data_IF_142961055105
#
_entry.id   IF_142961055105
#
_cell.length_a   1.000
_cell.length_b   1.000
_cell.length_c   1.000
_cell.angle_alpha   90.00
_cell.angle_beta   90.00
_cell.angle_gamma   90.00
#
_symmetry.space_group_name_H-M   'P 1'
#
loop_
_entity.id
_entity.type
_entity.pdbx_description
1 polymer ?
#
# COMPACT_ATOMS: atom_id res chain seq x y z
N UNK A 1 24.98 6.60 -13.68
CA UNK A 1 24.11 5.07 -13.29
C UNK A 1 24.01 5.64 -12.02
N UNK A 2 22.70 6.05 -11.52
CA UNK A 2 21.85 6.13 -10.27
C UNK A 2 21.78 4.86 -9.75
N UNK A 3 23.09 4.42 -9.06
CA UNK A 3 22.77 3.25 -7.85
C UNK A 3 21.62 3.59 -6.83
N UNK A 4 20.32 3.27 -7.24
CA UNK A 4 19.62 3.42 -5.67
C UNK A 4 20.00 3.80 -4.63
N UNK A 5 19.79 4.73 -4.09
CA UNK A 5 20.56 5.08 -2.66
C UNK A 5 20.19 3.71 -1.32
N UNK A 6 19.24 2.88 -1.49
CA UNK A 6 18.68 1.97 -1.16
C UNK A 6 19.91 0.43 -1.38
N UNK A 7 20.04 0.33 -2.87
CA UNK A 7 20.60 -1.05 -3.16
C UNK A 7 21.98 -0.91 -2.14
N UNK A 8 22.62 0.33 -2.44
CA UNK A 8 23.67 0.69 -1.90
C UNK A 8 24.39 0.63 -0.31
N UNK A 9 22.81 0.80 -0.06
CA UNK A 9 22.55 1.27 1.80
C UNK A 9 22.94 -0.46 1.98
N UNK A 10 21.79 -1.61 1.32
CA UNK A 10 21.59 -2.64 1.84
C UNK A 10 22.62 -3.48 1.29
N UNK A 11 23.99 -3.15 0.67
CA UNK A 11 24.60 -3.62 0.59
C UNK A 11 26.18 -3.51 1.47
N UNK A 12 26.35 -2.52 1.89
CA UNK A 12 26.95 -1.96 2.73
C UNK A 12 26.95 -2.23 4.52
N UNK A 13 25.91 -2.47 4.68
CA UNK A 13 25.34 -2.37 5.78
C UNK A 13 24.31 -4.21 6.07
N UNK A 14 24.63 -4.94 5.57
CA UNK A 14 23.93 -6.48 5.60
C UNK A 14 24.12 -7.02 6.62
N UNK A 15 25.15 -6.45 7.85
CA UNK A 15 24.94 -7.00 9.25
C UNK A 15 24.47 -6.40 9.80
N UNK A 16 23.77 -5.46 9.99
CA UNK A 16 23.01 -4.36 10.62
C UNK A 16 21.41 -5.19 10.93
N UNK A 17 20.96 -5.24 12.20
CA UNK A 17 19.51 -5.63 12.25
C UNK A 17 18.51 -4.94 11.50
N UNK A 18 17.50 -5.31 11.30
CA UNK A 18 17.00 -4.78 10.12
C UNK A 18 16.02 -3.47 10.25
N UNK A 19 15.63 -3.55 11.73
CA UNK A 19 15.10 -1.88 11.89
C UNK A 19 16.22 -0.84 11.99
N UNK A 20 17.62 -1.36 12.40
CA UNK A 20 19.17 -0.58 12.37
C UNK A 20 19.48 -0.10 11.04
N UNK A 21 19.15 -0.62 9.68
CA UNK A 21 19.32 -0.54 8.69
C UNK A 21 17.87 0.45 8.38
N UNK A 22 16.85 0.64 8.84
CA UNK A 22 15.80 1.21 8.55
C UNK A 22 15.64 2.91 8.66
N UNK A 23 16.84 2.73 10.04
CA UNK A 23 17.04 4.44 10.81
C UNK A 23 18.22 4.56 9.98
N UNK A 24 19.08 3.98 9.93
CA UNK A 24 20.38 4.44 8.73
C UNK A 24 20.24 4.47 7.61
N UNK A 25 19.20 4.08 6.99
CA UNK A 25 18.50 4.35 5.37
C UNK A 25 17.96 5.60 5.62
N UNK A 26 16.95 6.08 6.05
CA UNK A 26 16.38 7.26 6.63
C UNK A 26 17.11 8.67 7.18
N UNK A 27 18.00 8.05 7.81
CA UNK A 27 18.51 9.42 7.67
C UNK A 27 20.10 9.36 7.17
N UNK A 28 20.44 8.81 6.22
CA UNK A 28 20.68 8.72 4.29
C UNK A 28 19.89 9.89 3.18
N UNK A 29 19.13 9.34 3.33
CA UNK A 29 17.85 9.60 2.50
C UNK A 29 17.49 10.82 2.95
N UNK A 30 17.37 11.36 4.07
CA UNK A 30 17.04 12.76 5.18
C UNK A 30 18.35 13.70 4.87
N UNK A 31 19.34 13.07 4.85
CA UNK A 31 20.96 14.00 4.56
C UNK A 31 20.56 15.10 3.29
N UNK A 32 20.18 14.60 2.20
CA UNK A 32 20.11 14.56 0.94
C UNK A 32 18.91 16.01 1.22
N UNK A 33 17.93 16.10 1.82
CA UNK A 33 16.76 17.23 1.59
C UNK A 33 16.44 18.29 2.94
N UNK A 34 16.59 19.50 2.37
CA UNK A 34 16.54 20.49 3.15
C UNK A 34 15.15 20.68 4.58
N UNK A 35 14.05 20.14 3.99
CA UNK A 35 12.83 20.01 5.07
C UNK A 35 12.17 18.66 4.43
N UNK A 36 12.67 17.58 4.48
CA UNK A 36 11.63 16.09 4.77
C UNK A 36 9.55 16.63 5.39
N UNK A 37 8.79 16.54 4.76
CA UNK A 37 7.80 16.58 5.21
C UNK A 37 7.14 15.08 5.70
N UNK A 38 6.07 14.89 6.73
CA UNK A 38 5.73 14.19 7.25
C UNK A 38 5.15 12.51 6.51
N UNK A 39 4.83 13.06 5.32
CA UNK A 39 4.48 12.15 4.11
C UNK A 39 5.73 11.62 3.38
N UNK A 40 7.02 12.41 3.54
CA UNK A 40 7.93 11.88 2.65
C UNK A 40 8.63 10.82 3.28
N UNK A 41 8.67 11.34 4.89
CA UNK A 41 9.29 10.49 6.12
C UNK A 41 8.19 8.92 5.85
N UNK A 42 6.58 9.10 5.86
CA UNK A 42 6.10 8.30 5.78
C UNK A 42 6.24 7.34 4.94
N UNK A 43 6.26 7.87 3.35
CA UNK A 43 6.66 6.79 2.14
C UNK A 43 7.91 6.43 2.14
N UNK A 44 8.89 7.29 2.84
CA UNK A 44 10.12 6.14 3.04
C UNK A 44 10.44 5.25 4.07
N UNK A 45 10.04 5.47 5.36
CA UNK A 45 9.31 4.30 5.89
C UNK A 45 8.62 3.17 5.66
N UNK A 46 7.76 3.31 4.20
CA UNK A 46 6.88 2.04 3.66
C UNK A 46 7.86 1.45 2.59
N UNK A 47 8.79 2.30 2.43
CA UNK A 47 9.91 1.19 1.09
C UNK A 47 10.65 0.78 2.40
N UNK A 48 11.19 1.48 3.74
CA UNK A 48 11.96 0.33 4.64
C UNK A 48 10.57 -0.93 5.28
N UNK A 49 9.67 -0.68 5.69
CA UNK A 49 9.13 -1.80 6.51
C UNK A 49 8.68 -2.68 5.58
N UNK A 50 8.33 -2.95 3.81
CA UNK A 50 7.57 -4.07 3.39
C UNK A 50 8.44 -5.35 3.33
N UNK A 51 9.84 -4.86 2.80
CA UNK A 51 10.28 -6.53 2.57
C UNK A 51 10.30 -7.34 1.22
N UNK A 52 8.61 -6.15 0.35
CA UNK A 52 8.55 -6.67 -0.48
C UNK A 52 9.23 -5.86 -2.08
N UNK A 53 9.37 -6.71 -2.77
CA UNK A 53 10.72 -5.89 -4.08
C UNK A 53 9.36 -5.43 -4.82
N UNK A 54 10.52 -4.04 -5.40
CA UNK A 54 10.08 -3.19 -5.89
C UNK A 54 9.04 -3.06 -7.07
N UNK A 55 9.85 -4.48 -7.87
CA UNK A 55 8.95 -5.19 -9.03
C UNK A 55 7.35 -5.50 -8.66
N UNK A 56 7.22 -6.07 -7.54
CA UNK A 56 5.92 -6.66 -7.01
C UNK A 56 5.12 -5.22 -6.46
N UNK A 57 5.62 -4.04 -5.67
CA UNK A 57 4.86 -3.01 -5.65
C UNK A 57 4.88 -2.43 -6.41
N UNK A 58 4.91 -2.48 -7.91
CA UNK A 58 4.85 -2.04 -9.14
C UNK A 58 3.28 -2.67 -10.16
N UNK A 59 3.51 -4.10 -9.62
CA UNK A 59 2.56 -4.96 -10.34
C UNK A 59 1.04 -5.03 -9.39
N UNK A 60 -0.01 -5.20 -10.39
CA UNK A 60 -1.53 -5.24 -9.89
C UNK A 60 -1.44 -6.77 -9.00
N UNK A 61 -1.91 -6.25 -7.63
CA UNK A 61 -2.09 -7.83 -7.02
C UNK A 61 -3.08 -8.29 -7.74
N UNK A 62 -2.90 -10.29 -7.67
CA UNK A 62 -3.63 -10.79 -7.78
C UNK A 62 -5.42 -11.01 -7.08
N UNK A 63 -6.09 -11.54 -8.15
CA UNK A 63 -7.59 -11.66 -7.21
C UNK A 63 -7.41 -12.16 -6.62
N UNK A 64 -6.78 -13.29 -5.93
CA UNK A 64 -6.71 -14.49 -4.82
C UNK A 64 -6.38 -13.53 -3.62
N UNK A 65 -5.07 -12.49 -3.57
CA UNK A 65 -5.08 -11.37 -2.68
C UNK A 65 -5.46 -10.18 -2.55
N UNK A 66 -6.69 -9.84 -3.05
CA UNK A 66 -7.87 -8.97 -3.09
C UNK A 66 -9.00 -9.89 -2.32
N UNK A 67 -9.59 -11.22 -2.61
CA UNK A 67 -10.11 -11.92 -2.36
C UNK A 67 -9.96 -12.07 -0.42
N UNK A 68 -8.84 -12.49 -0.08
CA UNK A 68 -8.36 -12.55 1.18
C UNK A 68 -8.28 -11.04 1.87
N UNK A 69 -7.92 -9.83 1.45
CA UNK A 69 -7.37 -8.89 1.99
C UNK A 69 -9.40 -8.31 2.20
N UNK A 70 -10.37 -8.87 1.77
CA UNK A 70 -12.00 -8.33 1.92
C UNK A 70 -12.23 -9.13 3.02
N UNK A 71 -11.73 -9.87 2.98
CA UNK A 71 -12.69 -10.76 4.33
C UNK A 71 -11.97 -9.60 5.61
N UNK A 72 -11.01 -8.87 5.69
CA UNK A 72 -10.47 -8.34 6.88
C UNK A 72 -10.69 -6.81 7.25
N UNK A 73 -11.53 -6.32 5.62
CA UNK A 73 -11.87 -4.63 6.26
C UNK A 73 -12.92 -4.55 7.12
N UNK A 74 -14.16 -5.57 6.71
CA UNK A 74 -14.90 -4.82 7.56
C UNK A 74 -15.77 -3.74 6.68
N UNK A 75 -15.97 -2.89 8.57
CA UNK A 75 -16.83 -1.78 8.24
C UNK A 75 -15.87 -0.57 7.15
N UNK A 76 -14.49 -0.78 7.13
CA UNK A 76 -13.90 0.35 6.70
C UNK A 76 -14.08 0.39 4.67
N UNK A 77 -15.06 -0.42 4.53
CA UNK A 77 -15.10 -1.23 2.87
C UNK A 77 -15.22 0.52 2.25
N UNK A 78 -16.16 1.42 2.89
CA UNK A 78 -16.52 2.51 2.30
C UNK A 78 -15.10 3.22 1.66
N UNK A 79 -14.85 3.64 3.45
CA UNK A 79 -13.29 4.48 2.95
C UNK A 79 -12.47 3.67 2.13
N UNK A 80 -12.10 2.48 2.32
CA UNK A 80 -11.11 1.76 1.13
C UNK A 80 -11.43 2.20 0.32
N UNK A 81 -12.80 2.28 -0.58
CA UNK A 81 -13.41 2.99 -1.79
C UNK A 81 -12.71 4.21 -1.85
N UNK A 82 -12.87 5.26 -1.37
CA UNK A 82 -12.08 6.20 -1.60
C UNK A 82 -11.05 6.49 -1.29
N UNK A 83 -10.06 6.08 -0.44
CA UNK A 83 -8.55 5.83 -0.62
C UNK A 83 -8.29 5.14 -1.98
N UNK A 84 -8.98 4.31 -2.34
CA UNK A 84 -8.26 3.60 -3.21
C UNK A 84 -8.80 4.73 -4.85
N UNK A 85 -9.68 6.02 -4.63
CA UNK A 85 -9.94 6.61 -6.04
C UNK A 85 -11.35 6.01 -6.39
N UNK A 86 -12.42 5.46 -5.94
CA UNK A 86 -13.46 5.36 -6.62
C UNK A 86 -14.25 6.89 -6.09
N UNK A 87 -15.30 6.63 -6.89
CA UNK A 87 -15.95 8.03 -7.17
C UNK A 87 -17.32 7.86 -6.22
N UNK A 88 -17.74 9.38 -5.75
CA UNK A 88 -19.23 8.71 -4.70
C UNK A 88 -20.29 8.20 -5.09
N UNK A 89 -20.36 8.25 -6.06
CA UNK A 89 -21.68 7.54 -7.07
C UNK A 89 -21.79 5.98 -7.28
N UNK A 90 -19.80 5.83 -7.65
CA UNK A 90 -19.42 4.24 -7.89
C UNK A 90 -20.05 3.25 -6.48
N UNK A 91 -19.49 4.32 -5.23
CA UNK A 91 -19.62 3.82 -4.02
C UNK A 91 -21.15 3.57 -3.36
N UNK A 92 -21.46 4.08 -3.72
CA UNK A 92 -23.50 4.51 -3.30
C UNK A 92 -23.85 3.45 -4.22
N UNK A 93 -23.49 3.15 -5.80
CA UNK A 93 -24.41 2.20 -6.31
C UNK A 93 -23.73 0.77 -6.10
N UNK A 94 -22.76 0.58 -5.19
CA UNK A 94 -22.21 -0.56 -4.65
C UNK A 94 -22.57 -0.83 -3.02
N UNK A 95 -23.16 0.37 -2.31
CA UNK A 95 -24.05 -0.04 -1.47
C UNK A 95 -25.51 -0.26 -1.59
N UNK A 96 -25.75 0.42 -2.46
CA UNK A 96 -27.46 -0.16 -3.10
C UNK A 96 -27.50 -1.70 -3.36
N UNK A 97 -26.91 -2.20 -4.17
CA UNK A 97 -26.60 -3.57 -4.90
C UNK A 97 -26.51 -4.41 -3.98
N UNK A 98 -25.13 -4.07 -2.93
CA UNK A 98 -25.06 -4.90 -1.67
C UNK A 98 -25.58 -4.72 -0.53
N UNK A 99 -26.84 -4.29 -0.38
CA UNK A 99 -27.43 -4.16 1.37
C UNK A 99 -27.08 -4.84 2.11
N UNK A 100 -26.60 -4.36 3.17
CA UNK A 100 -26.04 -5.21 4.51
C UNK A 100 -24.72 -6.41 4.47
N UNK A 101 -24.13 -6.47 3.47
CA UNK A 101 -23.05 -7.58 2.76
C UNK A 101 -21.87 -6.73 2.55
N UNK A 102 -21.25 -6.46 3.56
CA UNK A 102 -20.01 -5.39 3.98
C UNK A 102 -19.05 -6.31 3.39
N UNK A 103 -18.85 -7.35 3.36
CA UNK A 103 -17.67 -8.51 2.52
C UNK A 103 -18.03 -7.92 1.17
N UNK A 104 -19.07 -8.04 0.65
CA UNK A 104 -19.47 -8.57 -0.84
C UNK A 104 -19.20 -6.64 -1.61
N UNK A 105 -19.52 -6.09 -0.67
CA UNK A 105 -19.47 -4.35 -1.19
C UNK A 105 -17.77 -4.08 -0.99
N UNK A 106 -16.99 -4.85 0.12
CA UNK A 106 -15.17 -4.83 -0.87
C UNK A 106 -14.99 -5.29 -1.70
N UNK A 107 -15.20 -6.64 -1.82
CA UNK A 107 -15.05 -7.52 -3.08
C UNK A 107 -15.48 -6.55 -4.41
N UNK A 108 -16.10 -6.05 -4.49
CA UNK A 108 -16.62 -5.10 -5.69
C UNK A 108 -16.12 -4.01 -5.42
N UNK A 109 -15.58 -3.30 -4.50
CA UNK A 109 -15.09 -2.29 -4.59
C UNK A 109 -13.04 -2.83 -4.95
N UNK A 110 -12.89 -3.39 -4.69
CA UNK A 110 -11.22 -3.81 -4.83
C UNK A 110 -11.34 -4.75 -6.70
N UNK A 111 -12.46 -5.44 -7.08
CA UNK A 111 -13.04 -5.30 -8.36
C UNK A 111 -12.89 -4.04 -9.49
N UNK A 112 -13.45 -3.03 -9.24
CA UNK A 112 -13.64 -1.88 -9.41
C UNK A 112 -12.69 -1.25 -10.16
N UNK A 113 -11.83 -1.24 -8.42
CA UNK A 113 -10.34 -0.38 -8.59
C UNK A 113 -9.09 -1.53 -9.46
N UNK A 114 -9.32 -2.80 -9.06
CA UNK A 114 -8.44 -3.32 -9.61
C UNK A 114 -8.44 -3.29 -11.31
N UNK A 115 -9.85 -3.15 -11.89
CA UNK A 115 -10.18 -2.72 -13.41
C UNK A 115 -9.46 -1.11 -13.64
N UNK A 116 -9.29 -0.45 -12.77
CA UNK A 116 -8.82 0.90 -13.93
C UNK A 116 -7.17 0.95 -13.87
N UNK A 117 -6.68 -0.08 -13.86
CA UNK A 117 -5.03 -0.90 -14.39
C UNK A 117 -3.96 -0.03 -13.65
N UNK A 118 -2.87 -0.34 -13.92
CA UNK A 118 -1.87 0.35 -13.78
C UNK A 118 -1.86 1.73 -14.42
N UNK A 119 -1.49 2.88 -13.75
CA UNK A 119 -0.75 2.96 -12.64
C UNK A 119 -1.29 3.01 -11.51
N UNK A 120 -2.53 2.85 -11.66
CA UNK A 120 -3.54 3.53 -10.46
C UNK A 120 -3.77 2.24 -9.15
N UNK A 121 -3.70 0.95 -10.09
CA UNK A 121 -4.28 -0.15 -9.37
C UNK A 121 -3.23 -1.21 -9.08
N UNK A 122 -1.84 -0.42 -8.07
CA UNK A 122 -0.78 -1.32 -7.86
C UNK A 122 -0.88 -1.80 -6.38
N UNK A 123 0.32 -2.67 -6.44
CA UNK A 123 -0.01 -2.89 -4.87
C UNK A 123 0.25 -1.91 -4.06
N UNK A 124 1.58 -0.97 -4.50
CA UNK A 124 1.80 -0.10 -3.51
C UNK A 124 0.25 1.51 -3.12
N UNK A 125 -0.43 1.07 -4.21
CA UNK A 125 -1.57 2.26 -3.91
C UNK A 125 -2.45 1.41 -3.01
N UNK A 126 -2.96 0.42 -2.90
CA UNK A 126 -3.45 -0.86 -2.09
C UNK A 126 -2.92 -0.81 -0.76
N UNK A 127 -1.30 -0.36 -0.99
CA UNK A 127 -0.42 -1.07 0.64
C UNK A 127 -1.44 0.74 1.48
N UNK A 128 -1.12 1.77 0.49
CA UNK A 128 -1.25 3.10 0.99
C UNK A 128 -2.52 3.73 1.12
N UNK A 129 -3.77 3.01 1.19
CA UNK A 129 -4.83 2.87 1.02
C UNK A 129 -5.40 2.05 2.37
N UNK A 130 -4.80 0.64 2.66
CA UNK A 130 -4.84 -0.10 3.76
C UNK A 130 -4.58 0.91 4.77
N UNK A 131 -3.12 1.69 5.04
CA UNK A 131 -2.87 2.18 5.61
C UNK A 131 -3.31 3.45 6.30
N UNK A 132 -4.06 4.06 5.03
CA UNK A 132 -4.87 5.14 5.39
C UNK A 132 -6.09 4.97 6.26
N UNK A 133 -6.57 3.07 6.18
CA UNK A 133 -7.70 3.10 6.60
C UNK A 133 -7.45 1.94 8.41
N UNK A 134 -6.03 2.44 8.56
CA UNK A 134 -5.66 1.29 9.63
C UNK A 134 -5.86 -0.18 9.74
N UNK A 135 -6.00 -0.63 8.16
CA UNK A 135 -5.80 -1.68 8.42
C UNK A 135 -4.31 -2.52 7.77
N UNK A 136 -3.17 -2.06 8.56
CA UNK A 136 -1.98 -2.81 8.19
C UNK A 136 -2.00 -4.08 8.32
N UNK A 137 -2.60 -4.76 9.06
CA UNK A 137 -2.57 -5.71 9.19
C UNK A 137 -2.96 -7.02 8.08
N UNK A 138 -3.58 -6.10 6.93
CA UNK A 138 -3.86 -7.05 5.64
C UNK A 138 -2.70 -6.58 4.55
N UNK A 139 -1.59 -5.67 5.14
CA UNK A 139 -0.76 -5.68 4.55
C UNK A 139 0.35 -7.36 4.24
N UNK A 140 0.54 -7.65 4.95
CA UNK A 140 1.03 -8.82 4.98
C UNK A 140 0.90 -10.08 3.77
N UNK A 141 -0.45 -9.50 3.28
CA UNK A 141 -1.16 -10.72 2.47
C UNK A 141 -0.69 -10.47 1.10
N UNK A 142 0.36 -9.07 1.02
CA UNK A 142 0.96 -8.60 -0.43
C UNK A 142 2.05 -9.35 -0.51
N UNK A 143 2.32 -10.26 -1.06
CA UNK A 143 3.56 -10.68 -1.04
C UNK A 143 3.67 -11.29 -2.45
#
# INVERSE_FOLDING_TARGET
METSIWEDISQQFQHLHPDDLKFTSLIRWKEGRENPTFQDILDALGKCNLGIPDDILTQVPPTTTLQCIANHIGNSSMQLGVELGLTMSEIQNIQYEHKDKLLNQTKEILRIWQQKKAPRSTNLSLIKALHRIGKINCISMIR
#
